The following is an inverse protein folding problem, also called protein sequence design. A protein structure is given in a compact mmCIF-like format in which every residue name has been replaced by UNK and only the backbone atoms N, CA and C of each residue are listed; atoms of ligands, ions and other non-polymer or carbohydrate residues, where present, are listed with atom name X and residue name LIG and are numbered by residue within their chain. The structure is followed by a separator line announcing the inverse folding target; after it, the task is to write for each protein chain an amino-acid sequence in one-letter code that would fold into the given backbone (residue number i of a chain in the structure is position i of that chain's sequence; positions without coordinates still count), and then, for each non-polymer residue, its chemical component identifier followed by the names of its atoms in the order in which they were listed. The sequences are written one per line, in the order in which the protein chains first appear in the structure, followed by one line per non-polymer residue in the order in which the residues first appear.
data_IF_046399668235
#
_entry.id   IF_046399668235
#
_cell.length_a   1.000
_cell.length_b   1.000
_cell.length_c   1.000
_cell.angle_alpha   90.00
_cell.angle_beta   90.00
_cell.angle_gamma   90.00
#
_symmetry.space_group_name_H-M   'P 1'
#
loop_
_entity.id
_entity.type
_entity.pdbx_description
1 polymer ?
#
# COMPACT_ATOMS: atom_id res chain seq x y z
N UNK A 1 -29.76 -18.33 13.87
CA UNK A 1 -30.08 -16.98 13.39
C UNK A 1 -29.05 -15.88 13.59
N UNK A 2 -28.62 -16.13 11.79
CA UNK A 2 -27.14 -15.44 11.65
C UNK A 2 -27.93 -14.32 10.81
N UNK A 3 -27.41 -13.08 11.17
CA UNK A 3 -28.04 -11.81 10.83
C UNK A 3 -27.27 -11.81 9.42
N UNK A 4 -27.72 -11.22 8.45
CA UNK A 4 -27.35 -10.40 6.99
C UNK A 4 -26.41 -9.43 7.20
N UNK A 5 -25.58 -9.36 6.61
CA UNK A 5 -24.18 -8.90 6.94
C UNK A 5 -24.90 -7.40 5.82
N UNK A 6 -24.88 -6.12 6.70
CA UNK A 6 -25.21 -4.50 5.83
C UNK A 6 -24.17 -5.10 4.69
N UNK A 7 -25.09 -3.91 3.80
CA UNK A 7 -24.49 -3.60 2.41
C UNK A 7 -23.72 -2.38 2.60
N UNK A 8 -22.37 -2.26 2.78
CA UNK A 8 -21.44 -0.99 3.03
C UNK A 8 -21.74 0.25 1.50
N UNK A 9 -22.46 0.86 2.28
CA UNK A 9 -23.04 2.05 0.74
C UNK A 9 -21.38 3.17 1.19
N UNK A 10 -20.87 2.73 0.23
CA UNK A 10 -19.69 3.59 0.02
C UNK A 10 -19.76 4.69 -0.96
N UNK A 11 -19.94 5.99 -0.29
CA UNK A 11 -20.36 7.09 -1.20
C UNK A 11 -19.20 7.52 -2.18
N UNK A 12 -19.51 7.13 -3.51
CA UNK A 12 -18.26 7.71 -4.37
C UNK A 12 -18.04 9.00 -4.01
N UNK A 13 -16.78 9.32 -4.20
CA UNK A 13 -15.68 10.69 -4.02
C UNK A 13 -16.50 11.83 -5.12
N UNK A 14 -17.16 12.26 -4.94
CA UNK A 14 -17.78 13.23 -6.22
C UNK A 14 -16.60 13.51 -7.56
N UNK A 15 -16.32 13.18 -8.70
CA UNK A 15 -15.77 13.12 -9.36
C UNK A 15 -15.27 14.71 -9.91
N UNK A 16 -14.05 15.01 -9.39
CA UNK A 16 -13.11 16.42 -10.07
C UNK A 16 -13.97 17.08 -11.72
N UNK A 17 -14.49 17.87 -11.90
CA UNK A 17 -14.61 18.23 -13.28
C UNK A 17 -14.03 18.12 -14.09
N UNK A 18 -14.48 17.63 -15.56
CA UNK A 18 -13.26 17.51 -16.59
C UNK A 18 -12.61 19.11 -16.51
N UNK A 19 -11.78 19.35 -15.54
CA UNK A 19 -10.84 20.87 -16.18
C UNK A 19 -9.41 20.41 -16.61
N UNK A 20 -9.72 20.57 -17.17
CA UNK A 20 -8.14 20.90 -18.29
C UNK A 20 -7.00 20.15 -17.84
N UNK A 21 -6.20 19.82 -18.65
CA UNK A 21 -4.62 20.04 -19.49
C UNK A 21 -3.52 19.03 -18.75
N UNK A 22 -2.76 18.21 -20.12
CA UNK A 22 -1.56 17.49 -19.87
C UNK A 22 -0.57 18.42 -18.74
N UNK A 23 -0.59 17.60 -18.07
CA UNK A 23 1.26 17.55 -16.99
C UNK A 23 2.07 16.46 -16.93
N UNK A 24 2.52 15.96 -17.95
CA UNK A 24 3.34 15.40 -17.57
C UNK A 24 4.39 15.47 -16.27
N UNK A 25 4.91 14.64 -15.22
CA UNK A 25 5.59 14.53 -14.56
C UNK A 25 5.05 15.72 -13.35
N UNK A 26 4.34 14.92 -12.28
CA UNK A 26 4.07 15.44 -11.00
C UNK A 26 4.45 14.55 -10.43
N UNK A 27 5.55 14.71 -9.38
CA UNK A 27 6.20 13.46 -8.08
C UNK A 27 4.77 13.10 -7.14
N UNK A 28 5.03 11.10 -7.11
CA UNK A 28 4.10 11.05 -6.17
C UNK A 28 3.57 11.75 -5.10
N UNK A 29 4.71 12.59 -4.52
CA UNK A 29 4.42 13.38 -3.56
C UNK A 29 3.67 14.60 -3.54
N UNK A 30 3.09 14.89 -5.01
CA UNK A 30 2.80 16.54 -5.18
C UNK A 30 0.88 15.62 -5.23
N UNK A 31 0.76 14.48 -5.56
CA UNK A 31 -0.48 13.94 -4.98
C UNK A 31 -0.96 13.14 -3.83
N UNK A 32 -0.24 13.29 -3.26
CA UNK A 32 -0.34 13.34 -1.37
C UNK A 32 -1.92 13.84 -1.10
N UNK A 33 -2.00 14.91 -1.46
CA UNK A 33 -3.09 15.73 -1.45
C UNK A 33 -3.91 15.03 -1.07
N UNK A 34 -4.55 14.49 -2.61
CA UNK A 34 -5.89 14.11 -3.96
C UNK A 34 -5.67 12.36 -2.73
N UNK A 35 -4.66 11.91 -2.48
CA UNK A 35 -4.54 10.31 -2.15
C UNK A 35 -4.86 10.21 -0.78
N UNK A 36 -4.79 11.16 0.09
CA UNK A 36 -5.05 11.19 1.43
C UNK A 36 -6.81 11.72 1.51
N UNK A 37 -7.32 12.73 0.35
CA UNK A 37 -8.65 13.24 0.12
C UNK A 37 -9.64 11.39 -0.32
N UNK A 38 -8.77 11.17 -0.61
CA UNK A 38 -9.45 9.91 -1.03
C UNK A 38 -9.35 8.94 0.04
N UNK A 39 -8.42 8.76 0.51
CA UNK A 39 -8.44 7.47 1.41
C UNK A 39 -9.42 8.38 2.68
N UNK A 40 -9.42 9.46 2.75
CA UNK A 40 -10.26 9.61 4.49
C UNK A 40 -11.67 9.78 4.26
N UNK A 41 -11.72 9.25 2.98
CA UNK A 41 -13.48 9.05 2.68
C UNK A 41 -13.82 7.64 2.51
N UNK A 42 -12.79 6.58 2.97
CA UNK A 42 -12.69 5.21 3.44
C UNK A 42 -13.10 5.01 4.61
N UNK A 43 -14.01 4.50 5.29
CA UNK A 43 -14.67 4.05 6.59
C UNK A 43 -13.70 2.93 7.63
N UNK A 44 -13.12 2.84 8.05
CA UNK A 44 -12.67 1.94 8.85
C UNK A 44 -10.38 1.65 8.74
N UNK A 45 -10.38 2.63 7.62
CA UNK A 45 -8.75 3.04 7.44
C UNK A 45 -8.48 3.92 8.53
N UNK A 46 -7.36 2.57 8.84
CA UNK A 46 -6.20 3.23 10.13
C UNK A 46 -4.94 3.31 10.02
N UNK A 47 -3.96 2.78 8.91
CA UNK A 47 -2.96 3.12 8.45
C UNK A 47 -2.57 3.15 7.10
N UNK A 48 -2.21 3.97 6.25
CA UNK A 48 -1.92 4.10 4.61
C UNK A 48 -0.83 4.73 4.40
N UNK A 49 -0.05 4.14 3.43
CA UNK A 49 1.91 3.89 3.32
C UNK A 49 1.62 4.07 2.23
N UNK A 50 2.35 4.95 1.40
CA UNK A 50 2.75 4.56 0.38
C UNK A 50 4.37 4.01 0.28
N UNK A 51 4.83 3.23 -0.96
CA UNK A 51 6.09 2.34 -0.76
C UNK A 51 6.30 2.36 -2.54
N UNK A 52 7.54 1.56 -2.41
CA UNK A 52 8.23 1.88 -3.70
C UNK A 52 8.63 2.49 -4.28
N UNK A 53 9.20 2.70 -5.74
CA UNK A 53 9.55 3.35 -6.62
C UNK A 53 8.67 4.80 -6.63
N UNK A 54 7.68 5.06 -6.19
CA UNK A 54 7.01 6.33 -5.44
C UNK A 54 7.07 7.09 -4.38
N UNK A 55 7.43 6.26 -3.19
CA UNK A 55 8.50 6.89 -2.48
C UNK A 55 9.84 7.18 -2.28
N UNK A 56 10.19 6.15 -2.69
CA UNK A 56 12.05 6.88 -3.26
C UNK A 56 12.28 7.95 -4.58
N UNK A 57 11.23 8.18 -4.58
CA UNK A 57 11.50 9.76 -5.49
C UNK A 57 12.08 8.98 -6.93
N UNK A 58 12.40 7.99 -7.25
CA UNK A 58 12.76 7.42 -8.19
C UNK A 58 11.54 6.92 -9.69
N UNK A 59 10.20 7.04 -9.37
CA UNK A 59 9.21 7.11 -9.82
C UNK A 59 9.44 7.71 -11.32
N UNK A 60 9.04 6.82 -12.04
CA UNK A 60 8.94 7.16 -13.92
C UNK A 60 7.68 7.48 -13.74
N UNK A 61 7.26 8.60 -14.77
CA UNK A 61 5.66 9.01 -15.44
C UNK A 61 4.94 7.93 -15.34
N UNK A 62 5.44 6.69 -15.41
CA UNK A 62 4.08 5.37 -15.81
C UNK A 62 4.37 3.96 -14.76
N UNK A 63 5.37 4.58 -13.76
CA UNK A 63 5.45 3.56 -12.53
C UNK A 63 3.76 3.13 -11.95
N UNK A 64 3.33 2.16 -11.52
CA UNK A 64 2.86 1.86 -10.59
C UNK A 64 2.35 2.50 -9.14
N UNK A 65 1.38 3.07 -8.63
CA UNK A 65 1.78 3.76 -7.43
C UNK A 65 1.30 2.58 -6.28
N UNK A 66 2.17 2.03 -5.50
CA UNK A 66 2.32 1.13 -4.25
C UNK A 66 1.80 1.68 -3.50
N UNK A 67 0.76 1.30 -2.66
CA UNK A 67 -0.23 1.76 -1.37
C UNK A 67 -0.14 0.60 -0.77
N UNK A 68 0.06 0.18 0.43
CA UNK A 68 -0.15 -0.35 1.86
C UNK A 68 -1.31 0.24 2.61
N UNK A 69 -2.13 -0.58 2.80
CA UNK A 69 -3.58 -0.06 3.79
C UNK A 69 -3.70 -0.83 4.89
N UNK A 70 -3.99 -0.56 6.55
CA UNK A 70 -4.31 -1.29 7.56
C UNK A 70 -5.78 -0.54 7.87
N UNK A 71 -6.79 -1.91 7.79
CA UNK A 71 -8.05 -1.70 8.37
C UNK A 71 -8.42 -2.14 9.28
N UNK A 72 -9.39 -1.55 10.06
CA UNK A 72 -10.04 -2.44 11.72
C UNK A 72 -10.22 -4.14 11.26
N UNK A 73 -10.63 -4.36 9.98
CA UNK A 73 -10.81 -6.09 9.90
C UNK A 73 -9.81 -6.25 8.35
N UNK A 74 -9.81 -7.56 8.26
CA UNK A 74 -9.15 -7.85 6.84
C UNK A 74 -10.18 -7.28 5.42
N UNK A 75 -9.62 -7.07 4.63
CA UNK A 75 -9.88 -6.08 3.20
C UNK A 75 -11.14 -7.40 2.55
N UNK A 76 -12.22 -7.58 2.26
CA UNK A 76 -12.75 -8.21 1.36
C UNK A 76 -12.35 -8.02 0.22
N UNK A 77 -12.42 -9.12 -0.62
CA UNK A 77 -11.89 -9.17 -1.90
C UNK A 77 -12.56 -8.02 -2.99
N UNK A 78 -13.38 -7.88 -2.75
CA UNK A 78 -14.88 -7.14 -3.02
C UNK A 78 -14.30 -5.29 -2.89
N UNK A 79 -14.06 -5.47 -1.72
CA UNK A 79 -13.35 -3.90 -1.32
C UNK A 79 -12.06 -3.23 -1.82
N UNK A 80 -11.47 -4.28 -1.70
CA UNK A 80 -10.00 -4.19 -2.57
C UNK A 80 -9.93 -4.08 -3.75
N UNK A 81 -11.26 -4.68 -4.93
CA UNK A 81 -10.92 -4.07 -6.30
C UNK A 81 -11.90 -2.62 -6.19
N UNK A 82 -12.79 -2.12 -5.25
CA UNK A 82 -13.62 -1.24 -5.32
C UNK A 82 -12.39 -0.09 -5.04
N UNK A 83 -11.94 -0.58 -4.40
CA UNK A 83 -10.36 0.57 -3.87
C UNK A 83 -9.63 1.30 -4.86
N UNK A 84 -9.03 0.20 -5.46
CA UNK A 84 -8.44 0.00 -6.94
C UNK A 84 -9.12 0.98 -7.72
N UNK A 85 -10.10 0.48 -7.65
CA UNK A 85 -10.53 1.44 -8.99
C UNK A 85 -10.66 2.93 -8.73
N UNK A 86 -11.47 3.04 -7.22
CA UNK A 86 -11.51 4.46 -6.91
C UNK A 86 -10.69 5.35 -6.88
N UNK A 87 -9.54 4.98 -6.49
CA UNK A 87 -7.75 5.16 -5.97
C UNK A 87 -7.56 5.50 -7.30
N UNK A 88 -7.60 4.69 -8.82
CA UNK A 88 -6.93 4.53 -9.85
C UNK A 88 -8.14 5.77 -10.58
N UNK A 89 -9.16 5.79 -10.25
CA UNK A 89 -9.65 7.06 -11.22
C UNK A 89 -9.95 8.65 -10.56
N UNK A 90 -9.03 8.70 -9.32
CA UNK A 90 -8.39 9.95 -8.90
C UNK A 90 -7.23 10.24 -8.75
N UNK A 91 -6.26 9.42 -9.11
CA UNK A 91 -4.95 9.50 -9.50
C UNK A 91 -4.67 9.63 -10.67
N UNK A 92 -5.70 9.32 -11.53
CA UNK A 92 -5.12 8.72 -13.19
C UNK A 92 -4.14 7.47 -13.20
N UNK A 93 -3.42 6.80 -12.37
CA UNK A 93 -2.63 6.07 -12.38
C UNK A 93 -2.85 4.34 -11.97
N UNK A 94 -2.46 3.28 -12.38
CA UNK A 94 -2.66 2.13 -11.73
C UNK A 94 -2.21 2.23 -10.76
N UNK A 95 -2.87 1.51 -9.76
CA UNK A 95 -2.63 1.04 -8.27
C UNK A 95 -2.29 -0.06 -7.73
N UNK A 96 -1.41 -0.80 -7.17
CA UNK A 96 -0.95 -1.87 -6.71
C UNK A 96 -1.34 -1.49 -4.88
N UNK A 97 -2.61 -2.53 -4.75
CA UNK A 97 -2.97 -2.05 -3.17
C UNK A 97 -2.42 -3.38 -2.26
N UNK A 98 -1.79 -3.14 -1.51
CA UNK A 98 -1.51 -4.31 -0.36
C UNK A 98 -2.33 -4.18 1.08
N UNK A 99 -2.84 -4.80 1.71
CA UNK A 99 -3.44 -5.38 2.83
C UNK A 99 -2.16 -5.71 3.89
N UNK A 100 -1.64 -4.61 5.27
CA UNK A 100 -0.78 -4.65 5.48
C UNK A 100 -0.78 -5.70 6.77
N UNK A 101 -2.43 -6.47 7.23
CA UNK A 101 -2.62 -7.01 8.16
C UNK A 101 -2.22 -8.81 7.52
N UNK A 102 -2.74 -8.85 6.17
CA UNK A 102 -2.11 -10.04 6.07
C UNK A 102 -0.72 -10.32 5.12
N UNK A 103 -0.24 -9.30 4.87
CA UNK A 103 1.16 -8.73 4.49
C UNK A 103 2.21 -9.38 5.39
N UNK A 104 2.98 -9.95 4.86
CA UNK A 104 4.43 -11.09 5.60
C UNK A 104 5.70 -10.73 4.79
N UNK A 105 6.69 -11.00 6.03
CA UNK A 105 8.61 -10.91 5.45
C UNK A 105 8.25 -11.51 3.68
N UNK A 106 9.67 -10.65 3.35
CA UNK A 106 10.20 -9.71 3.41
C UNK A 106 9.02 -8.00 3.18
N UNK A 107 8.19 -7.86 2.27
CA UNK A 107 7.47 -7.20 1.92
C UNK A 107 7.00 -6.54 2.86
N UNK A 108 6.63 -6.83 4.33
CA UNK A 108 6.06 -5.76 5.29
C UNK A 108 7.22 -4.99 5.45
N UNK A 109 8.48 -5.45 5.89
CA UNK A 109 9.90 -4.82 6.14
C UNK A 109 9.97 -3.84 5.09
N UNK A 110 9.97 -3.75 3.89
CA UNK A 110 10.56 -3.19 2.79
C UNK A 110 8.89 -1.58 3.02
N UNK A 111 7.61 -2.31 3.15
CA UNK A 111 7.00 -1.33 3.27
C UNK A 111 7.24 -0.04 4.73
N UNK A 112 7.46 -0.75 5.31
CA UNK A 112 8.09 -0.10 6.96
C UNK A 112 8.98 0.89 6.78
N UNK A 113 10.24 0.37 6.00
CA UNK A 113 11.32 1.04 6.07
C UNK A 113 11.64 2.12 5.13
N UNK A 114 11.15 1.83 4.13
CA UNK A 114 10.95 2.79 2.91
C UNK A 114 9.58 3.51 2.37
N UNK A 115 8.39 3.00 3.26
CA UNK A 115 6.84 3.70 2.98
C UNK A 115 7.26 5.11 3.41
N UNK A 116 6.26 5.58 2.71
CA UNK A 116 5.97 7.06 3.15
C UNK A 116 4.94 7.24 3.67
N UNK A 117 4.33 7.23 5.19
CA UNK A 117 3.35 7.43 5.38
C UNK A 117 2.48 8.36 5.54
N UNK A 118 0.88 8.39 4.80
CA UNK A 118 -0.22 9.12 4.71
C UNK A 118 -0.85 9.10 5.21
N UNK A 119 -1.63 8.60 6.25
CA UNK A 119 -2.33 8.70 7.22
C UNK A 119 -2.12 7.56 8.32
N UNK A 120 -2.53 7.84 9.43
CA UNK A 120 -2.59 7.20 10.97
C UNK A 120 -1.79 7.18 11.78
N UNK A 121 -1.68 6.52 13.04
CA UNK A 121 -0.75 7.21 14.25
C UNK A 121 0.55 6.47 14.56
N UNK A 122 1.25 7.18 15.20
CA UNK A 122 2.49 6.76 15.48
C UNK A 122 2.82 5.28 15.95
N UNK A 123 2.02 5.45 16.54
CA UNK A 123 1.46 4.17 17.79
C UNK A 123 1.54 3.14 16.47
N UNK A 124 -0.04 2.68 15.58
CA UNK A 124 -0.03 1.87 14.72
C UNK A 124 1.03 1.69 13.85
N UNK A 125 1.65 2.99 13.56
CA UNK A 125 2.99 2.42 12.72
C UNK A 125 3.93 1.63 13.57
N UNK A 126 4.05 2.12 14.81
CA UNK A 126 4.95 1.40 15.77
C UNK A 126 4.67 0.01 15.79
N UNK A 127 3.57 -0.44 15.98
CA UNK A 127 3.35 -1.60 16.11
C UNK A 127 3.15 -2.71 15.09
N UNK A 128 3.05 -2.25 13.64
CA UNK A 128 3.75 -2.76 12.47
C UNK A 128 4.97 -3.23 12.46
N UNK A 129 6.13 -1.60 13.26
CA UNK A 129 7.45 -2.31 12.45
C UNK A 129 7.83 -3.38 13.88
N UNK A 130 7.24 -3.07 15.23
CA UNK A 130 7.41 -4.41 16.15
C UNK A 130 7.08 -5.72 15.29
N UNK A 131 5.57 -5.90 14.76
CA UNK A 131 5.82 -6.87 13.91
C UNK A 131 6.99 -6.99 12.98
N UNK A 132 7.34 -6.63 12.05
CA UNK A 132 8.48 -6.83 11.24
C UNK A 132 9.57 -7.45 11.87
N UNK A 133 10.20 -6.88 13.06
CA UNK A 133 11.11 -6.99 13.53
C UNK A 133 11.08 -8.29 14.15
N UNK A 134 10.14 -9.01 14.75
CA UNK A 134 9.39 -10.12 15.31
C UNK A 134 9.77 -10.82 14.19
N UNK A 135 8.82 -10.97 13.34
CA UNK A 135 8.98 -12.04 11.87
C UNK A 135 10.19 -11.87 11.10
N UNK A 136 10.70 -11.23 10.87
CA UNK A 136 11.88 -11.02 9.99
C UNK A 136 13.18 -11.80 11.06
N UNK A 137 13.26 -11.65 12.66
CA UNK A 137 13.83 -12.70 13.21
C UNK A 137 13.88 -13.97 12.62
N UNK A 138 12.97 -14.38 12.86
CA UNK A 138 12.39 -15.74 12.65
C UNK A 138 12.76 -16.23 10.90
N UNK A 139 12.33 -15.34 10.08
CA UNK A 139 11.82 -15.89 8.42
C UNK A 139 13.49 -15.30 7.62
N UNK A 140 14.24 -14.01 8.04
CA UNK A 140 15.45 -13.97 6.97
C UNK A 140 16.63 -14.42 7.12
N UNK A 141 17.02 -14.95 8.09
CA UNK A 141 17.86 -16.26 8.61
C UNK A 141 17.91 -17.10 7.55
N UNK A 142 16.71 -17.94 7.19
CA UNK A 142 16.96 -18.97 6.35
C UNK A 142 16.18 -18.30 4.70
N UNK A 143 15.87 -17.05 4.54
CA UNK A 143 15.66 -16.54 3.58
C UNK A 143 17.17 -16.14 2.72
N UNK A 144 18.34 -15.35 3.49
CA UNK A 144 19.20 -15.57 3.65
C UNK A 144 20.65 -16.68 2.77
N UNK A 145 20.05 -18.08 4.06
CA UNK A 145 20.65 -18.97 3.46
C UNK A 145 20.32 -19.55 2.03
N UNK A 146 19.07 -19.53 1.76
CA UNK A 146 18.19 -20.12 0.49
C UNK A 146 18.94 -18.91 -0.75
N UNK A 147 19.29 -17.50 -0.39
CA UNK A 147 19.82 -17.17 -1.54
C UNK A 147 21.08 -17.26 -1.75
N UNK A 148 22.08 -17.40 -0.50
CA UNK A 148 23.48 -18.05 -0.63
C UNK A 148 23.68 -18.67 -1.59
N UNK A 149 22.68 -20.10 -1.25
CA UNK A 149 23.09 -21.47 -1.97
C UNK A 149 22.97 -20.86 -2.99
N UNK A 150 21.98 -20.51 -3.94
CA UNK A 150 20.86 -20.40 -4.57
C UNK A 150 22.52 -19.41 -5.60
N UNK A 151 22.65 -18.50 -5.28
CA UNK A 151 24.31 -17.52 -5.90
C UNK A 151 25.36 -18.38 -5.94
N UNK A 152 25.60 -19.56 -5.03
CA UNK A 152 26.87 -20.68 -4.90
C UNK A 152 26.56 -21.28 -6.02
N UNK A 153 25.88 -21.76 -6.50
CA UNK A 153 25.22 -22.66 -7.66
C UNK A 153 25.68 -21.94 -9.11
N UNK A 154 25.30 -20.74 -9.28
CA UNK A 154 25.27 -20.24 -10.19
C UNK A 154 26.50 -19.70 -10.11
N UNK A 155 27.83 -18.87 -9.46
CA UNK A 155 29.00 -19.26 -9.82
C UNK A 155 30.18 -20.08 -9.85
N UNK A 156 29.66 -21.06 -10.13
CA UNK A 156 30.41 -22.64 -10.22
C UNK A 156 29.96 -23.07 -11.20
N UNK A 157 29.23 -22.51 -11.88
CA UNK A 157 28.84 -23.19 -13.19
C UNK A 157 29.46 -22.58 -14.36
#
# INVERSE_FOLDING_TARGET
MTAPAAPIEFTAPKPPGPGAGCVASMSAIAQLPQIRQALNSVVGLQLAIVFGSCATGLAKPDSDLDIALAFDQAMSVQQHIALIEALTLATGRPIDLIDLRTVGEPLLGQIMQYGVRILGSDVLHAQYMTRHVMEAADFMPYQARILQERRQAWIHK
#
